data_IF_906945984154
#
_entry.id   IF_906945984154
#
_cell.length_a   1.000
_cell.length_b   1.000
_cell.length_c   1.000
_cell.angle_alpha   90.00
_cell.angle_beta   90.00
_cell.angle_gamma   90.00
#
_symmetry.space_group_name_H-M   'P 1'
#
loop_
_entity.id
_entity.type
_entity.pdbx_description
1 polymer ?
#
# COMPACT_ATOMS: atom_id res chain seq x y z
N UNK A 1 57.02 -25.11 57.80
CA UNK A 1 57.09 -23.86 56.68
C UNK A 1 55.46 -24.05 56.28
N UNK A 2 54.71 -22.86 56.80
CA UNK A 2 53.16 -23.08 56.69
C UNK A 2 53.01 -23.20 54.77
N UNK A 3 52.02 -23.47 54.17
CA UNK A 3 51.29 -23.63 52.94
C UNK A 3 50.05 -23.99 53.20
N UNK A 4 48.93 -23.05 54.12
CA UNK A 4 47.19 -22.88 53.77
C UNK A 4 47.20 -22.09 52.63
N UNK A 5 46.64 -22.30 51.51
CA UNK A 5 45.85 -22.18 50.08
C UNK A 5 44.50 -21.95 50.68
N UNK A 6 44.06 -20.41 50.78
CA UNK A 6 42.57 -20.06 51.10
C UNK A 6 42.16 -19.86 49.74
N UNK A 7 40.73 -20.85 49.30
CA UNK A 7 40.14 -20.84 48.04
C UNK A 7 39.13 -19.12 48.84
N UNK A 8 39.35 -18.88 47.64
CA UNK A 8 38.39 -17.24 47.71
C UNK A 8 37.57 -17.43 46.57
N UNK A 9 36.23 -17.94 46.76
CA UNK A 9 35.29 -18.28 45.61
C UNK A 9 34.84 -17.29 44.73
N UNK A 10 35.10 -16.89 44.04
CA UNK A 10 34.51 -15.61 42.94
C UNK A 10 32.98 -15.91 42.90
N UNK A 11 32.17 -15.38 43.46
CA UNK A 11 30.49 -15.61 42.76
C UNK A 11 30.43 -14.40 41.88
N UNK A 12 30.19 -14.85 40.58
CA UNK A 12 29.75 -14.02 39.63
C UNK A 12 27.89 -13.95 39.61
N UNK A 13 27.82 -12.53 40.40
CA UNK A 13 26.56 -12.25 39.97
C UNK A 13 26.44 -11.75 38.91
N UNK A 14 25.32 -12.48 38.38
CA UNK A 14 24.74 -12.00 37.29
C UNK A 14 23.73 -10.72 37.46
N UNK A 15 24.15 -9.55 37.11
CA UNK A 15 23.54 -8.36 36.73
C UNK A 15 22.90 -8.57 35.45
N UNK A 16 21.61 -9.10 36.25
CA UNK A 16 20.37 -8.77 34.77
C UNK A 16 20.18 -6.97 34.64
N UNK A 17 20.47 -6.63 33.74
CA UNK A 17 20.40 -5.01 33.57
C UNK A 17 18.74 -5.38 33.03
N UNK A 18 17.76 -5.23 33.86
CA UNK A 18 16.30 -5.14 33.12
C UNK A 18 15.80 -4.04 32.16
N UNK A 19 16.32 -4.26 30.90
CA UNK A 19 16.46 -2.81 29.99
C UNK A 19 14.43 -2.45 30.46
N UNK A 20 14.64 -1.48 30.72
CA UNK A 20 12.89 -0.52 30.33
C UNK A 20 12.76 -0.68 29.16
N UNK A 21 11.85 -1.90 28.78
CA UNK A 21 11.75 -2.22 27.58
C UNK A 21 10.10 -1.23 27.71
N UNK A 22 10.38 0.01 27.33
CA UNK A 22 9.00 0.99 26.84
C UNK A 22 8.38 0.29 25.70
N UNK A 23 6.91 0.07 25.82
CA UNK A 23 6.36 -0.03 24.28
C UNK A 23 6.01 1.37 23.64
N UNK A 24 6.73 2.43 23.23
CA UNK A 24 6.95 3.59 22.66
C UNK A 24 8.21 3.56 21.49
N UNK A 25 7.72 4.36 20.43
CA UNK A 25 8.76 4.28 19.64
C UNK A 25 10.25 5.02 19.88
N UNK A 26 11.30 4.33 19.78
CA UNK A 26 13.35 5.01 19.79
C UNK A 26 13.05 6.00 19.33
N UNK A 27 11.93 6.22 18.37
CA UNK A 27 12.59 7.65 17.11
C UNK A 27 10.81 8.57 16.97
N UNK A 28 11.51 9.50 16.59
CA UNK A 28 9.99 10.64 16.81
C UNK A 28 9.18 10.15 16.04
N UNK A 29 7.99 9.90 15.94
CA UNK A 29 6.85 9.67 15.02
C UNK A 29 7.00 10.89 13.69
N UNK A 30 7.01 11.12 12.22
CA UNK A 30 6.92 11.84 11.34
C UNK A 30 5.60 12.69 11.39
N UNK A 31 4.33 12.00 11.87
CA UNK A 31 3.34 12.27 11.88
C UNK A 31 2.97 13.93 12.46
N UNK A 32 2.44 14.48 11.78
CA UNK A 32 1.80 16.17 12.53
C UNK A 32 0.59 15.69 13.60
N UNK A 33 0.62 16.24 14.90
CA UNK A 33 -0.23 16.88 15.10
C UNK A 33 -1.42 17.10 15.09
N UNK A 34 -2.78 17.08 15.63
CA UNK A 34 -3.50 17.51 14.65
C UNK A 34 -3.85 18.53 15.45
N UNK A 35 -3.96 20.00 15.52
CA UNK A 35 -4.02 21.02 15.84
C UNK A 35 -5.44 21.04 16.17
N UNK A 36 -6.78 20.79 15.77
CA UNK A 36 -7.81 20.83 16.16
C UNK A 36 -8.37 20.24 17.23
N UNK A 37 -7.81 18.99 17.61
CA UNK A 37 -8.44 17.81 18.33
C UNK A 37 -7.19 17.10 19.51
N UNK A 38 -6.34 17.93 19.15
CA UNK A 38 -4.56 17.42 19.99
C UNK A 38 -4.10 15.68 19.90
N UNK A 39 -4.97 14.94 19.27
CA UNK A 39 -4.29 14.00 18.61
C UNK A 39 -3.29 14.31 17.76
N UNK A 40 -1.75 12.57 18.02
CA UNK A 40 -0.40 12.74 17.67
C UNK A 40 0.10 14.03 18.39
N UNK A 41 -0.40 14.48 19.40
CA UNK A 41 0.68 15.32 19.78
C UNK A 41 2.26 14.51 20.85
N UNK A 42 1.93 13.51 21.15
CA UNK A 42 2.45 12.83 21.92
C UNK A 42 3.32 11.69 20.43
N UNK A 43 4.36 12.26 19.94
CA UNK A 43 5.49 11.74 18.91
C UNK A 43 5.78 10.69 19.64
N UNK A 44 5.84 9.59 20.64
CA UNK A 44 6.41 8.35 21.04
C UNK A 44 5.17 7.31 21.44
N UNK A 45 3.72 7.79 21.09
CA UNK A 45 3.00 6.81 21.47
C UNK A 45 2.29 5.95 20.30
N UNK A 46 2.56 4.42 20.95
CA UNK A 46 2.33 3.50 19.97
C UNK A 46 0.73 2.87 20.34
N UNK A 47 0.04 3.06 18.97
CA UNK A 47 -1.50 2.65 18.69
C UNK A 47 -2.44 3.43 19.70
N UNK A 48 -2.32 4.86 19.96
CA UNK A 48 -3.09 5.48 20.42
C UNK A 48 -2.93 5.26 22.18
N UNK A 49 -2.01 4.38 22.75
CA UNK A 49 -2.06 3.99 23.86
C UNK A 49 -2.50 3.26 24.04
N UNK A 50 -3.51 1.87 23.35
CA UNK A 50 -4.05 1.10 23.35
C UNK A 50 -3.71 -0.38 22.44
N UNK A 51 -2.76 -0.75 22.65
CA UNK A 51 -1.66 -1.48 22.21
C UNK A 51 -2.40 -3.02 21.80
N UNK A 52 -3.53 -2.97 23.04
CA UNK A 52 -4.44 -4.27 22.50
C UNK A 52 -5.61 -4.18 21.64
N UNK A 53 -5.97 -3.05 20.96
CA UNK A 53 -7.10 -2.74 19.94
C UNK A 53 -6.11 -1.88 18.94
N UNK A 54 -5.25 -1.79 19.12
CA UNK A 54 -4.59 -0.80 17.86
C UNK A 54 -2.92 -1.59 17.71
N UNK A 55 -2.85 -2.02 16.33
CA UNK A 55 -1.54 -2.63 15.97
C UNK A 55 -0.69 -1.36 15.31
N UNK A 56 -0.21 -1.02 15.34
CA UNK A 56 0.54 0.46 14.41
C UNK A 56 1.97 -0.08 14.03
N UNK A 57 2.05 -0.99 12.61
CA UNK A 57 2.87 -2.65 12.10
C UNK A 57 4.16 -1.48 11.59
N UNK A 58 4.11 -0.33 11.32
CA UNK A 58 5.15 0.45 10.51
C UNK A 58 5.71 2.13 10.60
N UNK A 59 4.68 2.48 11.96
CA UNK A 59 4.44 4.17 12.57
C UNK A 59 3.93 5.02 11.53
N UNK A 60 2.84 4.82 10.39
CA UNK A 60 2.08 5.35 9.03
C UNK A 60 0.64 5.12 9.23
N UNK A 61 0.37 6.05 8.85
CA UNK A 61 -1.48 6.47 8.32
C UNK A 61 -2.64 5.49 7.62
N UNK A 62 -1.98 3.91 8.73
CA UNK A 62 -3.71 3.33 8.27
C UNK A 62 -4.61 3.63 8.61
N UNK A 63 -5.35 3.60 8.00
CA UNK A 63 -7.08 3.99 8.38
C UNK A 63 -8.38 3.31 7.87
N UNK A 64 -8.99 2.25 8.70
CA UNK A 64 -9.67 1.38 8.79
C UNK A 64 -10.94 1.84 8.85
N UNK A 65 -12.29 1.59 8.23
CA UNK A 65 -13.07 2.01 8.33
C UNK A 65 -14.47 1.05 7.35
N UNK A 66 -15.45 0.88 8.28
CA UNK A 66 -16.75 -0.11 7.03
C UNK A 66 -16.21 -1.02 6.45
N UNK A 67 -15.17 -2.13 7.06
CA UNK A 67 -14.53 -2.92 6.26
C UNK A 67 -13.22 -2.92 5.11
N UNK A 68 -13.05 -1.43 4.83
CA UNK A 68 -12.47 -1.27 4.11
C UNK A 68 -11.36 -0.14 4.78
N UNK A 69 -9.73 -0.09 4.44
CA UNK A 69 -8.43 0.14 4.68
C UNK A 69 -7.83 1.14 3.55
N UNK A 70 -7.44 2.64 4.49
CA UNK A 70 -6.81 3.40 3.26
C UNK A 70 -5.41 3.63 4.06
N UNK A 71 -4.48 3.65 3.00
CA UNK A 71 -3.06 3.94 3.45
C UNK A 71 -2.79 5.40 2.37
N UNK A 72 -2.04 6.20 3.03
CA UNK A 72 -1.69 7.30 1.69
C UNK A 72 0.13 7.36 2.33
N UNK A 73 0.63 8.25 0.82
CA UNK A 73 1.72 8.22 0.94
C UNK A 73 2.13 9.54 2.14
N UNK A 74 3.21 8.74 2.74
CA UNK A 74 3.66 9.72 3.95
C UNK A 74 5.20 10.86 3.24
N UNK A 75 5.38 10.63 1.96
CA UNK A 75 6.22 11.67 1.34
C UNK A 75 5.86 12.60 0.50
N UNK A 76 4.28 12.79 0.73
CA UNK A 76 3.62 14.03 0.31
C UNK A 76 4.33 14.99 1.02
N UNK A 77 4.45 16.27 0.01
CA UNK A 77 4.61 17.41 0.26
C UNK A 77 4.09 18.39 -0.08
N UNK A 78 2.69 19.20 0.24
CA UNK A 78 1.78 19.94 0.05
C UNK A 78 2.71 21.58 -0.34
N UNK A 79 3.82 21.51 -0.33
CA UNK A 79 4.46 22.74 -1.17
C UNK A 79 4.86 22.66 -2.50
N UNK A 80 4.81 21.13 -2.56
CA UNK A 80 4.95 20.43 -4.24
C UNK A 80 3.57 19.27 -4.84
N UNK A 81 2.60 20.21 -4.63
CA UNK A 81 1.28 19.30 -4.44
C UNK A 81 1.37 19.94 -5.72
N UNK A 82 0.19 18.82 -7.10
CA UNK A 82 0.19 19.27 -8.08
C UNK A 82 -1.69 19.50 -7.41
N UNK A 83 -2.22 19.38 -6.46
CA UNK A 83 -3.63 19.29 -6.15
C UNK A 83 -4.58 18.07 -6.95
N UNK A 84 -3.83 17.37 -8.15
CA UNK A 84 -4.70 16.47 -8.39
C UNK A 84 -5.39 15.48 -7.55
N UNK A 85 -6.66 15.41 -8.05
CA UNK A 85 -7.34 14.47 -7.17
C UNK A 85 -8.32 13.34 -8.37
N UNK A 86 -8.06 11.96 -8.50
CA UNK A 86 -8.64 11.47 -8.58
C UNK A 86 -8.83 10.08 -7.89
N UNK A 87 -9.99 10.11 -6.89
CA UNK A 87 -10.59 8.85 -6.42
C UNK A 87 -11.88 8.06 -7.36
N UNK A 88 -11.53 6.58 -6.72
CA UNK A 88 -12.67 6.12 -7.03
C UNK A 88 -14.16 6.38 -6.67
N UNK A 89 -15.29 6.76 -7.33
CA UNK A 89 -16.23 6.97 -7.40
C UNK A 89 -17.01 5.86 -6.75
N UNK A 90 -18.15 6.06 -5.62
CA UNK A 90 -19.04 4.29 -5.30
C UNK A 90 -19.09 3.32 -6.11
N UNK A 91 -19.93 3.65 -7.68
CA UNK A 91 -20.04 3.11 -8.45
C UNK A 91 -18.84 2.33 -8.84
N UNK A 92 -17.62 3.06 -9.38
CA UNK A 92 -15.97 2.39 -9.76
C UNK A 92 -15.95 1.36 -8.60
N UNK A 93 -16.03 1.71 -7.65
CA UNK A 93 -15.29 0.63 -6.32
C UNK A 93 -16.85 -0.26 -6.64
N UNK A 94 -18.24 -0.09 -7.34
CA UNK A 94 -18.80 -1.63 -7.28
C UNK A 94 -18.70 -2.25 -8.45
N UNK A 95 -18.40 -1.57 -9.42
CA UNK A 95 -18.16 -2.27 -10.75
C UNK A 95 -17.02 -2.60 -10.50
N UNK A 96 -15.54 -2.73 -9.63
CA UNK A 96 -14.48 -3.16 -9.92
C UNK A 96 -14.90 -4.41 -8.84
N UNK A 97 -15.74 -4.46 -7.68
CA UNK A 97 -15.81 -5.59 -6.82
C UNK A 97 -17.06 -6.38 -7.90
N UNK A 98 -17.52 -6.43 -8.31
CA UNK A 98 -18.09 -7.02 -9.41
C UNK A 98 -17.62 -7.52 -10.81
N UNK A 99 -16.33 -6.95 -10.92
CA UNK A 99 -15.43 -7.42 -12.09
C UNK A 99 -14.26 -8.34 -11.78
N UNK A 100 -13.93 -8.50 -10.19
CA UNK A 100 -12.89 -9.28 -9.62
C UNK A 100 -12.93 -10.95 -10.24
N UNK A 101 -14.47 -11.64 -11.02
CA UNK A 101 -13.95 -13.02 -11.45
C UNK A 101 -13.54 -12.72 -12.80
N UNK A 102 -13.92 -11.82 -13.45
CA UNK A 102 -13.53 -11.84 -14.74
C UNK A 102 -11.94 -11.24 -15.22
N UNK A 103 -11.28 -10.42 -14.03
CA UNK A 103 -9.96 -9.94 -14.25
C UNK A 103 -8.75 -11.13 -13.18
N UNK A 104 -9.69 -11.81 -12.24
CA UNK A 104 -8.73 -12.53 -11.57
C UNK A 104 -7.23 -13.45 -12.50
N UNK A 105 -6.62 -13.56 -12.13
CA UNK A 105 -5.90 -14.56 -13.01
C UNK A 105 -4.85 -15.36 -12.10
N UNK A 106 -5.70 -16.73 -12.05
CA UNK A 106 -5.39 -17.86 -10.80
C UNK A 106 -4.10 -18.26 -11.16
N UNK A 107 -3.25 -18.14 -12.67
CA UNK A 107 -1.78 -18.62 -12.87
C UNK A 107 -1.68 -18.51 -14.05
N UNK A 108 -0.50 -18.40 -14.41
CA UNK A 108 0.35 -17.80 -15.83
C UNK A 108 1.46 -17.37 -16.01
N UNK A 109 1.82 -16.45 -16.94
CA UNK A 109 2.72 -15.32 -17.04
C UNK A 109 2.33 -14.07 -17.84
N UNK A 110 0.89 -13.76 -17.86
CA UNK A 110 -0.17 -12.68 -18.20
C UNK A 110 -0.91 -12.04 -17.08
N UNK A 111 -1.07 -11.38 -17.01
CA UNK A 111 -1.45 -9.80 -16.16
C UNK A 111 -2.94 -9.76 -16.75
N UNK A 112 -3.79 -10.01 -16.49
CA UNK A 112 -5.15 -9.06 -17.13
C UNK A 112 -5.39 -7.57 -17.28
N UNK A 113 -6.04 -6.81 -17.78
CA UNK A 113 -5.59 -5.56 -17.84
C UNK A 113 -7.08 -5.02 -19.00
N UNK A 114 -7.69 -4.17 -18.23
CA UNK A 114 -9.02 -3.63 -18.96
C UNK A 114 -9.19 -1.67 -18.60
N UNK A 115 -10.21 -1.44 -18.73
CA UNK A 115 -10.83 -0.21 -18.86
C UNK A 115 -11.98 0.04 -17.95
N UNK A 116 -12.53 0.86 -17.01
CA UNK A 116 -13.62 1.09 -16.99
C UNK A 116 -14.30 2.37 -17.92
N UNK A 117 -15.64 1.59 -18.29
CA UNK A 117 -15.98 2.71 -19.49
C UNK A 117 -17.36 2.45 -19.11
N UNK A 118 -18.20 3.98 -19.12
CA UNK A 118 -19.42 3.94 -19.34
C UNK A 118 -20.24 3.29 -20.46
N UNK A 119 -21.58 2.60 -19.49
CA UNK A 119 -22.44 1.88 -20.45
C UNK A 119 -23.24 2.92 -20.95
N UNK A 120 -24.41 2.46 -21.52
CA UNK A 120 -25.50 3.14 -22.21
C UNK A 120 -26.18 4.59 -21.19
N UNK A 121 -26.30 3.71 -19.87
CA UNK A 121 -26.76 4.73 -19.20
C UNK A 121 -25.74 5.84 -17.92
N UNK A 122 -24.47 5.60 -18.54
CA UNK A 122 -23.32 6.09 -17.81
C UNK A 122 -22.65 5.57 -16.42
N UNK A 123 -23.18 4.73 -16.56
CA UNK A 123 -22.70 3.75 -15.01
C UNK A 123 -21.03 3.15 -15.65
N UNK A 124 -20.33 3.03 -14.46
CA UNK A 124 -18.86 2.16 -15.12
C UNK A 124 -19.11 1.01 -15.60
N UNK A 125 -18.65 0.47 -15.87
CA UNK A 125 -18.41 -1.26 -16.52
C UNK A 125 -16.76 -1.66 -16.86
N UNK A 126 -16.61 -2.77 -16.32
CA UNK A 126 -15.65 -2.97 -16.55
C UNK A 126 -15.26 -4.08 -18.33
N UNK A 127 -14.42 -3.28 -18.53
CA UNK A 127 -13.81 -3.72 -20.57
C UNK A 127 -12.94 -4.92 -20.69
N UNK A 128 -12.33 -5.93 -20.72
CA UNK A 128 -10.98 -6.15 -20.69
C UNK A 128 -10.08 -5.39 -21.81
N UNK A 129 -9.40 -4.75 -22.00
CA UNK A 129 -8.11 -4.30 -23.14
C UNK A 129 -7.79 -4.67 -24.21
N UNK A 130 -8.24 -4.36 -25.60
CA UNK A 130 -7.77 -4.25 -26.86
C UNK A 130 -6.07 -4.00 -26.92
N UNK A 131 -5.70 -5.36 -27.78
CA UNK A 131 -3.96 -4.70 -27.78
C UNK A 131 -3.42 -4.56 -26.89
N UNK A 132 -3.62 -5.59 -25.46
CA UNK A 132 -2.19 -5.46 -24.41
C UNK A 132 -0.95 -6.38 -24.81
N UNK A 133 0.26 -5.23 -24.54
CA UNK A 133 1.07 -5.47 -24.72
C UNK A 133 1.69 -5.95 -22.94
N UNK A 134 1.80 -7.14 -23.18
CA UNK A 134 2.43 -7.89 -21.73
C UNK A 134 4.15 -7.77 -22.07
N UNK A 135 4.53 -8.20 -21.03
CA UNK A 135 6.24 -7.89 -20.57
C UNK A 135 6.52 -8.90 -19.49
N UNK A 136 7.53 -9.84 -19.15
CA UNK A 136 8.15 -10.75 -18.09
C UNK A 136 9.69 -9.86 -17.73
N UNK A 137 9.60 -9.32 -16.53
CA UNK A 137 10.98 -9.20 -15.95
C UNK A 137 11.79 -10.11 -14.72
N UNK A 138 12.41 -9.99 -14.57
CA UNK A 138 12.80 -10.55 -12.88
C UNK A 138 12.56 -9.29 -11.91
N UNK A 139 11.29 -10.17 -11.29
CA UNK A 139 10.77 -9.57 -10.04
C UNK A 139 9.04 -9.11 -10.47
N UNK A 140 8.44 -9.49 -11.60
CA UNK A 140 7.05 -9.02 -12.02
C UNK A 140 6.78 -9.43 -13.82
N UNK A 141 5.43 -9.20 -13.96
CA UNK A 141 5.16 -9.09 -15.50
C UNK A 141 4.46 -7.54 -15.15
N UNK A 142 4.33 -7.27 -16.69
CA UNK A 142 3.45 -6.13 -17.02
C UNK A 142 2.60 -6.11 -18.10
N UNK A 143 1.26 -5.16 -17.59
CA UNK A 143 0.55 -4.95 -18.85
C UNK A 143 0.20 -3.77 -19.60
N UNK A 144 0.16 -3.18 -20.60
CA UNK A 144 -0.37 -2.47 -20.90
C UNK A 144 -0.97 -2.03 -22.23
N UNK A 145 -1.77 -0.88 -22.07
CA UNK A 145 -2.47 -0.88 -23.39
C UNK A 145 -3.16 0.95 -23.43
N UNK A 146 -3.21 1.45 -24.67
CA UNK A 146 -3.85 2.72 -24.70
C UNK A 146 -5.51 3.21 -24.00
N UNK A 147 -5.03 3.58 -23.22
CA UNK A 147 -6.34 4.48 -22.35
C UNK A 147 -7.81 4.58 -23.08
N UNK A 148 -8.55 3.94 -23.53
CA UNK A 148 -9.53 4.85 -24.36
C UNK A 148 -10.73 6.00 -23.83
N UNK A 149 -10.45 6.87 -24.69
CA UNK A 149 -11.39 8.26 -24.62
C UNK A 149 -12.97 7.64 -23.04
N UNK A 150 -12.91 8.58 -22.64
CA UNK A 150 -13.40 8.31 -22.08
C UNK A 150 -13.74 7.55 -20.44
N UNK A 151 -12.08 6.67 -20.42
CA UNK A 151 -12.45 5.83 -19.39
C UNK A 151 -12.54 6.14 -18.08
N UNK A 152 -13.24 5.84 -16.70
CA UNK A 152 -13.53 5.85 -15.59
C UNK A 152 -11.94 5.66 -15.02
N UNK A 153 -11.35 5.06 -15.03
CA UNK A 153 -10.28 4.27 -14.70
C UNK A 153 -9.88 2.86 -15.23
N UNK A 154 -8.65 2.71 -14.10
CA UNK A 154 -8.31 1.40 -15.06
C UNK A 154 -8.36 -0.05 -14.07
N UNK A 155 -8.48 -1.20 -14.99
CA UNK A 155 -9.18 -2.64 -14.04
C UNK A 155 -7.64 -3.64 -14.19
N UNK A 156 -6.77 -3.99 -13.08
CA UNK A 156 -5.64 -4.92 -13.70
C UNK A 156 -5.82 -6.36 -12.74
N UNK A 157 -5.22 -7.15 -13.23
CA UNK A 157 -4.94 -8.36 -12.56
C UNK A 157 -3.97 -9.44 -12.03
N UNK A 158 -3.59 -9.08 -10.98
CA UNK A 158 -2.18 -10.21 -10.77
C UNK A 158 -2.62 -11.62 -10.83
N UNK A 159 -1.33 -12.30 -10.81
CA UNK A 159 -1.14 -13.54 -11.24
C UNK A 159 -0.86 -14.15 -9.70
N UNK A 160 -2.18 -14.91 -8.82
CA UNK A 160 -2.17 -15.69 -7.86
C UNK A 160 -1.86 -16.72 -7.51
N UNK A 161 -1.09 -17.78 -8.66
CA UNK A 161 -0.69 -18.76 -8.53
C UNK A 161 0.37 -19.05 -9.44
N UNK A 162 1.61 -20.10 -8.94
CA UNK A 162 2.68 -20.63 -10.24
C UNK A 162 3.73 -20.21 -9.53
N UNK A 163 4.87 -19.88 -10.61
CA UNK A 163 6.55 -19.81 -10.79
C UNK A 163 6.47 -18.59 -11.13
N UNK A 164 4.90 -17.51 -11.45
CA UNK A 164 5.01 -15.92 -11.66
C UNK A 164 4.48 -15.38 -10.82
N UNK A 165 3.87 -15.90 -9.89
CA UNK A 165 2.80 -15.00 -8.96
C UNK A 165 3.37 -13.44 -8.33
N UNK A 166 2.72 -12.65 -8.39
CA UNK A 166 2.46 -11.35 -7.95
C UNK A 166 2.60 -11.56 -6.11
N UNK A 167 2.95 -10.21 -5.46
CA UNK A 167 2.82 -10.54 -4.51
C UNK A 167 1.04 -9.78 -3.72
N UNK A 168 -0.01 -10.49 -4.31
CA UNK A 168 -0.78 -10.19 -4.28
C UNK A 168 -1.28 -8.84 -4.80
N UNK A 169 -2.06 -8.03 -4.25
CA UNK A 169 -1.97 -6.90 -4.81
C UNK A 169 -0.91 -5.60 -5.06
N UNK A 170 0.09 -6.05 -4.36
CA UNK A 170 1.26 -5.25 -4.25
C UNK A 170 1.95 -5.63 -5.45
N UNK A 171 2.44 -4.29 -6.49
CA UNK A 171 3.23 -4.31 -7.64
C UNK A 171 5.00 -4.15 -7.15
N UNK A 172 5.54 -3.91 -8.30
CA UNK A 172 6.75 -3.91 -8.15
C UNK A 172 7.53 -2.33 -9.28
N UNK A 173 7.13 -1.39 -8.92
CA UNK A 173 7.67 -0.27 -9.25
C UNK A 173 8.54 -0.56 -10.38
N UNK A 174 10.09 -0.70 -9.90
CA UNK A 174 10.98 -0.60 -10.33
C UNK A 174 11.29 -1.41 -11.95
N UNK A 175 9.76 -1.84 -12.44
CA UNK A 175 9.70 -2.28 -13.29
C UNK A 175 9.24 -1.68 -14.53
N UNK A 176 7.90 -0.64 -14.22
CA UNK A 176 7.51 0.55 -14.63
C UNK A 176 7.92 1.94 -14.24
N UNK A 177 9.13 1.85 -15.03
CA UNK A 177 9.59 3.01 -14.86
C UNK A 177 9.38 3.58 -13.39
N UNK A 178 8.95 3.48 -12.33
CA UNK A 178 9.08 3.74 -10.90
C UNK A 178 7.33 3.99 -10.62
N UNK A 179 6.62 4.10 -11.51
CA UNK A 179 5.31 4.25 -11.06
C UNK A 179 3.85 3.03 -10.47
N UNK A 180 4.83 1.64 -10.85
CA UNK A 180 3.76 0.93 -10.63
C UNK A 180 2.40 0.98 -11.11
N UNK A 181 1.57 0.58 -10.38
CA UNK A 181 0.28 0.54 -11.09
C UNK A 181 -0.36 2.10 -11.25
N UNK A 182 -0.12 3.20 -10.47
CA UNK A 182 -0.02 4.57 -10.39
C UNK A 182 -0.45 5.01 -11.67
N UNK A 183 0.23 4.73 -12.58
CA UNK A 183 0.66 5.54 -13.92
C UNK A 183 -0.66 6.10 -14.43
N UNK A 184 -1.71 5.73 -14.42
CA UNK A 184 -3.07 6.38 -14.83
C UNK A 184 -3.14 7.67 -14.20
N UNK A 185 -3.14 7.49 -12.78
CA UNK A 185 -2.84 8.92 -11.62
C UNK A 185 -2.33 10.15 -12.96
N UNK A 186 -1.69 10.04 -13.46
CA UNK A 186 -1.30 10.92 -14.54
C UNK A 186 -2.24 11.63 -15.47
N UNK A 187 -3.20 10.75 -15.69
CA UNK A 187 -4.23 10.86 -16.89
C UNK A 187 -5.68 11.18 -15.88
N UNK A 188 -5.85 11.23 -14.59
CA UNK A 188 -5.93 12.16 -13.72
C UNK A 188 -7.81 10.36 -13.72
N UNK A 189 -7.21 9.63 -13.85
CA UNK A 189 -8.38 7.84 -13.48
C UNK A 189 -7.67 7.07 -12.40
N UNK A 190 -8.43 6.76 -11.69
CA UNK A 190 -7.59 5.76 -10.78
C UNK A 190 -7.58 4.15 -11.13
N UNK A 191 -6.62 3.51 -10.63
CA UNK A 191 -6.17 2.15 -11.00
C UNK A 191 -7.11 0.85 -9.90
N UNK A 192 -7.83 0.23 -10.23
CA UNK A 192 -8.43 -0.86 -9.68
C UNK A 192 -7.12 -2.28 -9.90
N UNK A 193 -6.41 -2.51 -9.12
CA UNK A 193 -5.62 -4.00 -9.03
C UNK A 193 -6.67 -5.58 -8.56
N UNK A 194 -6.88 -6.21 -9.13
CA UNK A 194 -7.15 -7.74 -8.33
C UNK A 194 -6.47 -8.77 -8.34
N UNK A 195 -6.55 -9.18 -7.27
CA UNK A 195 -5.78 -10.24 -6.84
C UNK A 195 -6.49 -10.99 -5.63
N UNK A 196 -6.52 -12.38 -5.76
CA UNK A 196 -6.67 -13.41 -4.75
C UNK A 196 -8.03 -13.20 -3.92
N UNK A 197 -8.94 -12.97 -5.33
CA UNK A 197 -10.30 -12.57 -5.10
C UNK A 197 -10.86 -11.06 -4.50
N UNK A 198 -9.76 -10.50 -4.42
CA UNK A 198 -9.96 -8.69 -3.65
C UNK A 198 -9.59 -7.80 -4.85
N UNK A 199 -10.07 -6.75 -4.41
CA UNK A 199 -9.96 -5.13 -5.41
C UNK A 199 -9.21 -4.26 -4.30
N UNK A 200 -7.87 -3.90 -4.88
CA UNK A 200 -7.48 -2.35 -4.35
C UNK A 200 -7.62 -1.57 -5.28
N UNK A 201 -7.08 -0.02 -4.94
CA UNK A 201 -7.30 0.98 -5.32
C UNK A 201 -6.17 1.83 -5.45
N UNK A 202 -5.52 2.00 -6.52
CA UNK A 202 -4.44 2.95 -6.41
C UNK A 202 -5.77 4.75 -6.68
N UNK A 203 -5.20 5.83 -6.13
CA UNK A 203 -5.85 6.91 -6.58
C UNK A 203 -5.04 7.76 -5.89
N UNK A 204 -5.34 9.29 -6.01
CA UNK A 204 -4.63 10.26 -5.64
C UNK A 204 -5.60 11.44 -5.21
N UNK A 205 -5.69 12.02 -4.12
CA UNK A 205 -6.49 13.02 -3.39
C UNK A 205 -5.76 14.42 -3.16
N UNK A 206 -5.79 15.49 -3.77
CA UNK A 206 -5.40 16.62 -3.27
C UNK A 206 -3.51 16.49 -3.63
N UNK A 207 -3.36 15.79 -4.55
CA UNK A 207 -1.75 15.54 -4.75
C UNK A 207 -1.26 14.64 -3.78
N UNK A 208 -1.81 13.66 -2.85
CA UNK A 208 -1.23 12.67 -1.78
C UNK A 208 -2.10 11.34 -2.80
N UNK A 209 -0.11 10.75 -2.87
CA UNK A 209 -0.97 9.66 -3.21
C UNK A 209 -1.88 8.58 -2.00
N UNK A 210 -2.93 7.83 -2.26
CA UNK A 210 -3.46 6.43 -1.75
C UNK A 210 -3.54 5.28 -2.46
N UNK A 211 -4.13 4.25 -1.54
CA UNK A 211 -4.24 2.72 -1.85
C UNK A 211 -5.79 2.13 -0.82
N UNK A 212 -6.62 2.11 -1.45
CA UNK A 212 -7.99 2.20 -0.57
C UNK A 212 -7.76 0.17 -0.80
N UNK A 213 -7.97 -0.41 0.01
CA UNK A 213 -8.66 -2.07 0.07
C UNK A 213 -8.99 -2.31 0.95
N UNK A 214 -9.81 -4.15 0.69
CA UNK A 214 -10.61 -4.30 1.94
C UNK A 214 -10.14 -4.80 3.46
N UNK A 215 -10.46 -4.81 4.28
CA UNK A 215 -9.99 -5.06 5.66
C UNK A 215 -9.14 -6.58 5.43
N UNK A 216 -8.30 -6.67 5.98
CA UNK A 216 -8.07 -7.95 5.84
C UNK A 216 -7.10 -8.35 4.42
N UNK A 217 -7.35 -7.48 3.32
CA UNK A 217 -6.70 -7.89 2.23
C UNK A 217 -5.25 -8.25 2.20
N UNK A 218 -4.28 -7.31 2.81
CA UNK A 218 -3.42 -7.53 2.79
C UNK A 218 -2.67 -7.65 4.29
N UNK A 219 -1.90 -8.56 3.64
CA UNK A 219 -0.82 -9.02 5.29
C UNK A 219 0.03 -7.55 5.73
N UNK A 220 0.72 -7.65 6.76
CA UNK A 220 1.63 -6.83 7.55
C UNK A 220 2.90 -6.51 6.34
N UNK A 221 3.58 -7.49 5.34
CA UNK A 221 4.86 -7.64 4.41
C UNK A 221 3.96 -6.77 3.55
N UNK A 222 2.71 -7.12 2.94
CA UNK A 222 2.39 -6.42 1.45
C UNK A 222 1.77 -4.99 1.96
N UNK A 223 1.13 -4.62 3.06
CA UNK A 223 0.95 -3.36 3.73
C UNK A 223 2.55 -2.69 3.71
N UNK A 224 3.75 -3.49 4.48
CA UNK A 224 4.45 -2.50 4.72
C UNK A 224 5.50 -2.03 2.95
N UNK A 225 5.43 -2.65 1.89
CA UNK A 225 5.47 -2.80 1.07
C UNK A 225 4.68 -1.70 0.22
N UNK A 226 3.70 -2.25 -0.34
CA UNK A 226 2.65 -1.00 -0.80
C UNK A 226 3.13 -0.08 -0.13
N UNK A 227 3.40 0.79 1.46
CA UNK A 227 3.60 1.86 1.54
C UNK A 227 5.20 2.48 1.46
N UNK A 228 6.02 1.59 0.85
CA UNK A 228 6.92 2.21 0.11
C UNK A 228 6.90 2.36 -1.28
N UNK A 229 6.25 1.57 -1.55
CA UNK A 229 5.48 1.91 -3.19
C UNK A 229 5.25 3.45 -3.46
N UNK A 230 3.55 3.23 -2.61
CA UNK A 230 3.39 4.90 -2.53
C UNK A 230 4.54 5.65 -2.27
N UNK A 231 5.00 5.83 -1.49
CA UNK A 231 6.43 6.78 -0.69
C UNK A 231 7.30 6.98 -1.54
N UNK A 232 7.98 6.20 -2.73
CA UNK A 232 8.42 6.08 -3.60
C UNK A 232 7.86 6.79 -4.82
N UNK A 233 6.77 6.56 -4.96
CA UNK A 233 5.92 6.69 -6.44
C UNK A 233 5.82 8.11 -6.41
N UNK A 234 5.19 8.52 -5.15
CA UNK A 234 4.75 10.26 -4.70
C UNK A 234 5.63 11.36 -4.98
N UNK A 235 6.84 10.85 -5.08
CA UNK A 235 8.18 11.82 -5.54
C UNK A 235 7.79 12.91 -7.34
N UNK A 236 7.11 11.19 -8.14
CA UNK A 236 7.01 11.22 -9.61
C UNK A 236 5.52 12.01 -9.73
N UNK A 237 4.93 12.30 -8.57
CA UNK A 237 3.77 13.44 -8.80
C UNK A 237 4.28 14.34 -8.23
N UNK A 238 5.45 15.14 -7.39
CA UNK A 238 5.12 16.00 -7.43
C UNK A 238 5.77 17.40 -8.34
N UNK A 239 5.57 18.20 -8.55
CA UNK A 239 5.86 19.69 -9.01
C UNK A 239 7.27 19.79 -9.31
N UNK A 240 7.99 19.83 -10.34
CA UNK A 240 9.66 20.67 -10.13
C UNK A 240 9.84 21.31 -9.06
#
# INVERSE_FOLDING_TARGET
>A
MNRNALHLMVTFGLFVVAADASARFVSVDPVQANANNGQDFNRYHYGNNNPYKFTDPDGRAVSCANNSCTMTSDTFNAAKSNGSTALASPDLKAAGNAAVPQFTVQSGSKESLGFFVPDASGKPVAQPAAGVQTGSKSGGNTASAAIPKGAMGVIHGHIDGGANKSNGMVDAPKLNGGYGDTQSLKAGIPTATVSQGQVGWHEINNGQLQFSYPQGALNNGQESQMQRNLNNEQKLFHIP
#
